data_IF_080800930312
#
_entry.id   IF_080800930312
#
_cell.length_a   1.000
_cell.length_b   1.000
_cell.length_c   1.000
_cell.angle_alpha   90.00
_cell.angle_beta   90.00
_cell.angle_gamma   90.00
#
_symmetry.space_group_name_H-M   'P 1'
#
loop_
_entity.id
_entity.type
_entity.pdbx_description
1 polymer ?
#
# COMPACT_ATOMS: atom_id res chain seq x y z
N UNK A 1 8.70 12.74 -16.06
CA UNK A 1 8.55 11.44 -16.00
C UNK A 1 7.55 11.24 -15.79
N UNK A 2 6.86 9.92 -16.86
CA UNK A 2 5.74 9.75 -16.16
C UNK A 2 5.49 8.99 -14.67
N UNK A 3 5.12 8.75 -13.82
CA UNK A 3 5.43 7.99 -12.52
C UNK A 3 3.98 6.77 -13.24
N UNK A 4 3.32 6.85 -13.97
CA UNK A 4 2.05 6.21 -14.38
C UNK A 4 2.69 4.57 -14.04
N UNK A 5 3.64 4.22 -14.63
CA UNK A 5 4.58 3.18 -14.00
C UNK A 5 4.23 2.47 -12.59
N UNK A 6 4.95 3.53 -11.58
CA UNK A 6 4.64 3.14 -10.40
C UNK A 6 3.48 2.73 -9.75
N UNK A 7 2.84 3.70 -10.26
CA UNK A 7 0.78 3.52 -10.29
C UNK A 7 0.33 2.34 -9.97
N UNK A 8 0.62 1.94 -11.72
CA UNK A 8 -0.28 0.62 -12.30
C UNK A 8 0.23 -0.51 -11.97
N UNK A 9 1.97 -0.60 -11.74
CA UNK A 9 2.32 -1.47 -10.78
C UNK A 9 1.98 -2.29 -9.56
N UNK A 10 1.89 -0.84 -8.44
CA UNK A 10 1.07 -0.66 -7.58
C UNK A 10 -0.49 -1.57 -7.34
N UNK A 11 -0.83 -0.82 -8.09
CA UNK A 11 -2.35 -1.52 -8.87
C UNK A 11 -2.71 -2.94 -9.01
N UNK A 12 -1.54 -3.32 -9.56
CA UNK A 12 -1.40 -4.59 -10.25
C UNK A 12 -1.09 -5.38 -8.74
N UNK A 13 -0.32 -5.24 -8.36
CA UNK A 13 0.14 -5.98 -6.95
C UNK A 13 -0.95 -6.03 -5.94
N UNK A 14 -1.97 -4.96 -5.78
CA UNK A 14 -2.85 -5.18 -4.91
C UNK A 14 -4.04 -6.26 -5.51
N UNK A 15 -4.35 -5.68 -6.48
CA UNK A 15 -5.63 -6.85 -7.32
C UNK A 15 -5.17 -7.88 -7.02
N UNK A 16 -3.42 -8.61 -7.35
CA UNK A 16 -3.37 -9.99 -7.65
C UNK A 16 -3.10 -10.35 -6.03
N UNK A 17 -2.90 -9.59 -4.99
CA UNK A 17 -2.36 -10.19 -3.20
C UNK A 17 -3.57 -10.44 -2.73
N UNK A 18 -4.80 -9.01 -2.95
CA UNK A 18 -5.89 -9.08 -2.82
C UNK A 18 -7.29 -9.88 -3.18
N UNK A 19 -7.08 -10.53 -4.01
CA UNK A 19 -7.95 -10.78 -4.97
C UNK A 19 -9.01 -11.80 -3.96
N UNK A 20 -8.50 -12.80 -2.95
CA UNK A 20 -9.50 -13.15 -2.09
C UNK A 20 -10.02 -12.84 -1.07
N UNK A 21 -9.72 -11.00 -1.32
CA UNK A 21 -10.11 -10.20 0.16
C UNK A 21 -11.09 -8.90 -0.75
N UNK A 22 -12.02 -9.21 -1.52
CA UNK A 22 -12.77 -7.90 -2.27
C UNK A 22 -13.28 -7.03 -1.80
N UNK A 23 -13.53 -6.85 -0.34
CA UNK A 23 -13.31 -5.34 0.82
C UNK A 23 -12.47 -4.75 0.92
N UNK A 24 -11.42 -5.24 0.84
CA UNK A 24 -9.75 -4.61 0.72
C UNK A 24 -9.56 -4.20 -0.16
N UNK A 25 -10.11 -4.64 -1.21
CA UNK A 25 -9.61 -4.61 -2.53
C UNK A 25 -10.33 -3.24 -3.29
N UNK A 26 -11.32 -3.24 -2.86
CA UNK A 26 -12.08 -2.19 -3.08
C UNK A 26 -11.78 -1.21 -2.15
N UNK A 27 -11.53 -1.17 -0.81
CA UNK A 27 -11.13 -0.24 -0.26
C UNK A 27 -9.61 0.81 -0.37
N UNK A 28 -8.65 -0.43 -0.73
CA UNK A 28 -7.51 0.48 -1.51
C UNK A 28 -7.42 0.74 -2.51
N UNK A 29 -8.47 0.83 -3.66
CA UNK A 29 -8.31 0.93 -4.99
C UNK A 29 -9.36 2.54 -4.60
N UNK A 30 -10.40 2.97 -4.00
CA UNK A 30 -11.41 4.03 -3.35
C UNK A 30 -10.52 4.86 -2.91
N UNK A 31 -9.59 4.39 -1.79
CA UNK A 31 -8.34 4.88 -0.99
C UNK A 31 -7.69 5.36 -2.43
N UNK A 32 -6.72 4.64 -2.96
CA UNK A 32 -5.60 5.54 -4.49
C UNK A 32 -6.63 6.76 -5.07
N UNK A 33 -7.44 5.84 -5.87
CA UNK A 33 -7.97 6.78 -6.50
C UNK A 33 -8.62 8.41 -5.95
N UNK A 34 -8.56 8.64 -4.51
CA UNK A 34 -9.14 9.55 -3.77
C UNK A 34 -7.58 9.97 -3.43
N UNK A 35 -6.68 9.71 -3.43
CA UNK A 35 -5.11 10.04 -3.13
C UNK A 35 -5.01 10.75 -4.41
N UNK A 36 -5.33 10.18 -5.90
CA UNK A 36 -4.41 10.31 -6.68
C UNK A 36 -5.15 11.79 -7.13
N UNK A 37 -6.63 11.92 -6.52
CA UNK A 37 -6.94 13.52 -7.47
C UNK A 37 -6.24 14.69 -6.63
N UNK A 38 -6.18 13.95 -4.82
CA UNK A 38 -6.04 14.73 -4.09
C UNK A 38 -4.52 15.57 -3.93
N UNK A 39 -3.14 14.64 -4.07
CA UNK A 39 -1.73 14.56 -4.07
C UNK A 39 -1.24 15.43 -5.49
N UNK A 40 -2.64 15.10 -7.00
CA UNK A 40 -1.88 15.89 -8.30
C UNK A 40 -1.96 17.39 -7.98
N UNK A 41 -3.23 18.26 -6.69
CA UNK A 41 -3.14 19.01 -6.45
C UNK A 41 -2.38 20.12 -5.02
N UNK A 42 -2.42 18.84 -4.56
CA UNK A 42 -1.30 19.04 -3.29
C UNK A 42 -0.12 19.52 -3.49
N UNK A 43 0.76 18.49 -3.94
CA UNK A 43 1.91 17.95 -4.09
C UNK A 43 2.40 16.98 -5.08
N UNK A 44 2.40 17.61 -6.80
CA UNK A 44 2.83 17.10 -7.41
C UNK A 44 3.86 15.95 -8.16
N UNK A 45 4.75 16.35 -7.36
CA UNK A 45 6.29 16.03 -7.33
C UNK A 45 5.96 14.10 -6.42
N UNK A 46 5.15 14.67 -5.53
CA UNK A 46 4.84 13.59 -5.08
C UNK A 46 3.76 12.10 -5.09
N UNK A 47 2.91 12.80 -5.73
CA UNK A 47 1.49 12.29 -6.19
C UNK A 47 1.56 10.51 -6.97
N UNK A 48 2.89 10.33 -7.17
CA UNK A 48 2.79 9.02 -7.86
C UNK A 48 3.10 8.16 -6.40
N UNK A 49 3.84 8.46 -5.80
CA UNK A 49 4.83 7.84 -4.35
C UNK A 49 3.14 7.80 -3.62
N UNK A 50 2.59 8.68 -3.22
CA UNK A 50 1.32 8.46 -2.45
C UNK A 50 0.48 7.87 -3.03
N UNK A 51 -0.16 7.66 -4.09
CA UNK A 51 -0.93 7.24 -4.92
C UNK A 51 -0.15 5.35 -4.67
N UNK A 52 0.66 5.52 -5.00
CA UNK A 52 1.17 3.84 -4.87
C UNK A 52 1.23 3.37 -3.28
N UNK A 53 1.56 4.39 -2.55
CA UNK A 53 1.76 3.90 -0.90
C UNK A 53 -0.10 3.59 -0.40
N UNK A 54 -1.04 4.43 -1.19
CA UNK A 54 -2.44 4.28 -1.00
C UNK A 54 -2.65 3.29 -1.30
N UNK A 55 -2.37 2.61 -2.67
CA UNK A 55 -3.13 1.00 -3.23
C UNK A 55 -2.39 -0.16 -2.71
N UNK A 56 -0.97 0.31 -1.77
CA UNK A 56 -0.30 -0.63 -0.80
C UNK A 56 -0.08 -0.80 0.34
N UNK A 57 -0.95 -0.20 1.25
CA UNK A 57 -1.23 -0.02 2.37
C UNK A 57 -1.76 -1.14 3.06
N UNK A 58 -2.61 -1.58 2.91
CA UNK A 58 -3.38 -2.56 3.15
C UNK A 58 -2.97 -4.28 2.33
N UNK A 59 -1.89 -4.04 1.88
CA UNK A 59 -1.24 -5.12 0.66
C UNK A 59 -0.89 -6.48 1.55
N UNK A 60 -0.41 -6.31 2.93
CA UNK A 60 0.49 -7.28 4.21
C UNK A 60 -1.01 -7.71 4.65
N UNK A 61 -2.50 -7.45 4.52
CA UNK A 61 -3.54 -8.69 4.73
C UNK A 61 -3.42 -10.03 4.18
N UNK A 62 -2.91 -9.73 2.57
CA UNK A 62 -2.77 -11.02 1.92
C UNK A 62 -2.27 -12.52 2.90
N UNK A 63 -2.83 -13.22 3.10
CA UNK A 63 -2.90 -14.16 4.07
C UNK A 63 -0.86 -15.28 3.44
N UNK A 64 -0.66 -14.94 2.01
CA UNK A 64 -0.13 -15.07 1.31
C UNK A 64 1.72 -14.64 1.81
N UNK A 65 1.38 -13.45 2.29
CA UNK A 65 2.44 -12.27 2.64
C UNK A 65 2.91 -12.16 4.39
N UNK A 66 1.68 -12.68 4.96
CA UNK A 66 1.70 -12.77 6.36
C UNK A 66 2.59 -13.67 6.59
N UNK A 67 4.09 -13.19 7.68
CA UNK A 67 5.31 -13.92 8.05
C UNK A 67 4.74 -13.82 9.31
N UNK A 68 5.34 -12.25 9.98
CA UNK A 68 5.14 -12.43 11.75
C UNK A 68 3.53 -11.76 11.85
N UNK A 69 2.60 -11.54 11.25
CA UNK A 69 1.11 -11.75 11.49
C UNK A 69 1.09 -10.72 12.17
N UNK A 70 2.39 -9.45 11.51
CA UNK A 70 1.61 -7.91 12.12
C UNK A 70 1.92 -7.38 10.32
N UNK A 71 0.84 -7.04 9.88
CA UNK A 71 0.04 -7.10 8.38
C UNK A 71 1.10 -5.41 8.16
N UNK A 72 1.09 -4.25 8.64
CA UNK A 72 2.09 -3.45 8.10
C UNK A 72 3.36 -3.59 7.80
N UNK A 73 4.24 -4.40 8.57
CA UNK A 73 5.46 -4.73 8.47
C UNK A 73 5.63 -6.09 7.42
N UNK A 74 4.82 -6.76 7.54
CA UNK A 74 4.72 -7.80 6.25
C UNK A 74 4.82 -7.29 5.00
N UNK A 75 3.62 -6.87 5.20
CA UNK A 75 3.45 -5.54 3.89
C UNK A 75 4.71 -4.44 3.23
N UNK A 76 5.36 -4.58 4.55
CA UNK A 76 6.67 -2.73 3.92
C UNK A 76 7.73 -3.96 3.51
N UNK A 77 7.76 -4.96 4.14
CA UNK A 77 8.77 -6.00 3.93
C UNK A 77 8.54 -6.44 2.32
N UNK A 78 7.30 -6.99 2.01
CA UNK A 78 6.86 -7.46 0.57
C UNK A 78 7.39 -6.33 -0.19
N UNK A 79 6.54 -5.32 -0.21
CA UNK A 79 6.47 -3.90 -1.00
C UNK A 79 8.17 -3.24 -1.25
N UNK A 80 8.98 -3.67 -0.27
CA UNK A 80 10.50 -2.92 -0.13
C UNK A 80 11.04 -4.63 -1.41
N UNK A 81 10.61 -6.31 -1.10
CA UNK A 81 11.11 -6.62 -1.83
C UNK A 81 11.01 -6.95 -3.52
N UNK A 82 9.82 -6.02 -3.62
CA UNK A 82 9.43 -5.63 -4.93
C UNK A 82 10.06 -4.36 -5.31
N UNK A 83 10.88 -3.86 -4.65
CA UNK A 83 11.60 -3.04 -5.01
C UNK A 83 11.15 -1.64 -5.57
N UNK A 84 9.92 -1.09 -4.65
CA UNK A 84 9.57 0.01 -4.54
C UNK A 84 10.41 1.15 -3.88
N UNK A 85 9.77 2.04 -4.27
CA UNK A 85 10.93 3.37 -3.03
C UNK A 85 10.55 3.20 -1.96
N UNK A 86 12.10 3.70 -1.57
CA UNK A 86 12.02 4.03 0.29
C UNK A 86 10.55 4.45 0.79
N UNK A 87 10.22 5.57 0.46
CA UNK A 87 8.86 6.32 1.34
C UNK A 87 7.92 5.45 0.77
N UNK A 88 7.73 5.22 -0.18
CA UNK A 88 6.28 4.34 -0.59
C UNK A 88 6.58 2.91 0.79
N UNK A 89 7.33 2.33 0.63
CA UNK A 89 7.72 1.31 2.05
C UNK A 89 7.51 1.76 3.11
N UNK A 90 8.44 2.90 3.49
CA UNK A 90 8.09 3.58 4.68
C UNK A 90 6.56 3.94 5.01
N UNK A 91 6.02 4.42 4.03
CA UNK A 91 4.60 4.87 4.15
C UNK A 91 3.32 3.69 4.73
N UNK A 92 3.89 2.41 3.72
CA UNK A 92 2.87 0.77 3.85
C UNK A 92 3.49 0.93 5.61
N UNK A 93 4.63 0.51 5.87
CA UNK A 93 4.88 0.37 7.57
C UNK A 93 4.17 1.15 8.15
N UNK A 94 4.05 2.61 8.00
CA UNK A 94 3.66 3.18 9.30
C UNK A 94 2.47 3.86 8.81
N UNK A 95 1.04 3.32 8.39
CA UNK A 95 0.30 3.72 8.12
C UNK A 95 -0.65 3.74 8.70
N UNK A 96 -1.72 4.74 9.52
CA UNK A 96 -2.36 5.02 10.76
C UNK A 96 -3.26 3.64 10.86
N UNK A 97 -3.18 2.98 12.20
CA UNK A 97 -3.46 1.80 12.63
C UNK A 97 -2.63 0.58 13.05
N UNK A 98 -1.10 0.96 12.51
CA UNK A 98 0.04 -0.22 12.29
C UNK A 98 0.18 -0.04 14.00
N UNK A 99 -0.29 0.59 14.92
CA UNK A 99 0.73 0.51 16.58
C UNK A 99 -0.94 0.03 17.27
N UNK A 100 -2.09 0.30 16.96
CA UNK A 100 -3.21 -0.53 17.18
C UNK A 100 -2.72 -1.92 16.50
N UNK A 101 -2.81 -2.46 15.44
CA UNK A 101 -2.57 -3.39 15.25
C UNK A 101 -1.46 -4.18 15.98
N UNK A 102 -0.46 -3.74 16.12
CA UNK A 102 0.62 -4.42 16.25
C UNK A 102 0.22 -5.00 18.01
N UNK A 103 -0.61 -3.81 18.68
CA UNK A 103 -0.66 -4.37 19.98
C UNK A 103 -2.19 -5.18 20.44
N UNK A 104 -2.93 -5.52 19.11
CA UNK A 104 -4.11 -6.78 19.11
C UNK A 104 -3.41 -7.71 19.32
N UNK A 105 -2.35 -8.11 18.71
CA UNK A 105 -2.04 -9.32 18.15
C UNK A 105 -1.06 -9.59 19.12
N UNK A 106 -0.78 -10.67 20.49
CA UNK A 106 0.05 -11.44 20.67
C UNK A 106 -1.30 -12.65 21.65
#
# INVERSE_FOLDING_TARGET
MDDTPLVNRAGELATHWLADLPKRLAHVRGVADATARVAARADPKRAAELTAAAWLHDIGYAPRLAVSGFHPVDGARFVRSQGFPEVVVSLVAFHTGAETEATVGA
#
